data_IF_912687364800
#
_entry.id   IF_912687364800
#
_cell.length_a   1.000
_cell.length_b   1.000
_cell.length_c   1.000
_cell.angle_alpha   90.00
_cell.angle_beta   90.00
_cell.angle_gamma   90.00
#
_symmetry.space_group_name_H-M   'P 1'
#
loop_
_entity.id
_entity.type
_entity.pdbx_description
1 polymer ?
#
# COMPACT_ATOMS: atom_id res chain seq x y z
N UNK A 1 -3.46 19.90 -2.38
CA UNK A 1 -2.12 19.55 -1.89
C UNK A 1 -1.91 18.02 -2.07
N UNK A 2 -0.79 17.62 -1.93
CA UNK A 2 -0.35 16.13 -2.66
C UNK A 2 -0.22 15.73 -1.24
N UNK A 3 -0.47 14.14 -1.43
CA UNK A 3 -0.51 13.10 0.04
C UNK A 3 0.41 12.14 -0.16
N UNK A 4 0.54 11.75 0.88
CA UNK A 4 1.20 10.03 1.27
C UNK A 4 0.26 9.36 1.77
N UNK A 5 0.08 8.02 1.39
CA UNK A 5 -0.46 6.72 1.98
C UNK A 5 0.39 5.97 2.70
N UNK A 6 0.76 5.32 4.03
CA UNK A 6 1.43 4.57 4.67
C UNK A 6 0.76 3.43 4.58
N UNK A 7 1.55 2.68 5.29
CA UNK A 7 0.87 0.75 5.47
C UNK A 7 2.05 0.39 5.97
N UNK A 8 1.58 -0.33 7.28
CA UNK A 8 3.05 -1.24 8.07
C UNK A 8 1.69 -2.57 7.89
N UNK A 9 2.29 -3.58 7.12
CA UNK A 9 1.83 -4.78 7.04
C UNK A 9 2.52 -5.61 7.54
N UNK A 10 2.23 -7.01 8.31
CA UNK A 10 2.48 -8.37 8.48
C UNK A 10 1.97 -8.86 7.56
N UNK A 11 2.91 -9.76 7.26
CA UNK A 11 3.15 -10.76 5.76
C UNK A 11 3.04 -12.31 6.30
N UNK A 12 2.07 -13.22 6.07
CA UNK A 12 2.62 -14.63 5.70
C UNK A 12 3.12 -14.80 5.37
N UNK A 13 3.92 -14.36 4.16
CA UNK A 13 5.27 -14.45 3.27
C UNK A 13 5.10 -13.22 2.14
N UNK A 14 6.98 -13.18 2.23
CA UNK A 14 7.19 -11.77 1.60
C UNK A 14 7.07 -11.99 0.02
N UNK A 15 7.40 -13.29 -0.44
CA UNK A 15 7.45 -13.83 -1.94
C UNK A 15 6.09 -13.80 -2.71
N UNK A 16 5.00 -14.30 -1.87
CA UNK A 16 3.75 -14.70 -2.41
C UNK A 16 3.38 -13.03 -2.47
N UNK A 17 3.63 -12.07 -1.63
CA UNK A 17 2.52 -10.87 -1.48
C UNK A 17 3.40 -9.93 -2.62
N UNK A 18 4.44 -10.19 -2.73
CA UNK A 18 5.47 -9.23 -3.68
C UNK A 18 4.59 -9.34 -5.17
N UNK A 19 4.62 -11.16 -5.68
CA UNK A 19 3.66 -11.02 -6.65
C UNK A 19 1.97 -10.41 -6.95
N UNK A 20 1.50 -10.49 -6.13
CA UNK A 20 0.15 -9.52 -5.86
C UNK A 20 0.55 -7.97 -6.14
N UNK A 21 1.37 -7.60 -4.99
CA UNK A 21 1.67 -6.15 -5.01
C UNK A 21 2.03 -5.87 -6.41
N UNK A 22 2.73 -6.82 -7.11
CA UNK A 22 3.04 -6.45 -8.23
C UNK A 22 2.29 -6.11 -9.46
N UNK A 23 1.00 -7.33 -9.49
CA UNK A 23 0.41 -7.24 -10.45
C UNK A 23 -0.99 -5.57 -10.02
N UNK A 24 -0.96 -5.61 -8.74
CA UNK A 24 -1.95 -4.82 -8.69
C UNK A 24 -1.47 -3.13 -8.88
N UNK A 25 -0.72 -3.07 -9.53
CA UNK A 25 -0.28 -1.75 -10.11
C UNK A 25 -1.40 -0.97 -11.25
N UNK A 26 -2.01 -2.23 -11.60
CA UNK A 26 -3.63 -1.00 -12.51
C UNK A 26 -4.26 -0.27 -11.12
N UNK A 27 -4.14 -1.16 -9.79
CA UNK A 27 -5.34 -0.37 -8.90
C UNK A 27 -4.67 0.86 -8.87
N UNK A 28 -3.24 0.65 -8.38
CA UNK A 28 -2.40 2.11 -8.36
C UNK A 28 -2.66 3.11 -9.26
N UNK A 29 -2.66 2.80 -10.62
CA UNK A 29 -2.57 3.63 -11.65
C UNK A 29 -3.75 4.70 -11.60
N UNK A 30 -4.99 3.57 -11.78
CA UNK A 30 -6.64 4.11 -11.80
C UNK A 30 -6.52 5.37 -10.47
N UNK A 31 -6.14 5.13 -9.84
CA UNK A 31 -6.46 5.98 -8.80
C UNK A 31 -5.05 7.54 -8.29
N UNK A 32 -4.74 7.57 -9.68
CA UNK A 32 -3.32 8.23 -9.72
C UNK A 32 -2.14 8.16 -8.76
N UNK A 33 -1.63 7.25 -8.73
CA UNK A 33 -0.69 6.97 -7.68
C UNK A 33 0.71 7.74 -8.48
N UNK A 34 1.34 8.71 -7.88
CA UNK A 34 2.54 8.74 -8.24
C UNK A 34 3.90 8.44 -8.29
N UNK A 35 4.24 7.91 -7.09
CA UNK A 35 5.34 7.51 -6.68
C UNK A 35 4.55 6.26 -5.27
N UNK A 36 6.11 5.32 -5.06
CA UNK A 36 6.03 4.21 -4.42
C UNK A 36 6.95 3.61 -3.59
N UNK A 37 7.13 3.20 -2.73
CA UNK A 37 7.98 2.50 -1.99
C UNK A 37 7.73 1.30 -1.17
N UNK A 38 8.52 0.37 -0.94
CA UNK A 38 8.60 -0.71 -0.08
C UNK A 38 9.66 -0.68 0.59
N UNK A 39 9.23 -1.15 2.13
CA UNK A 39 10.38 -1.06 3.01
C UNK A 39 10.22 -2.42 3.30
N UNK A 40 11.49 -2.93 4.02
CA UNK A 40 11.12 -4.56 4.51
C UNK A 40 12.10 -4.52 5.54
N UNK A 41 11.57 -4.59 6.88
CA UNK A 41 12.49 -4.82 7.94
C UNK A 41 13.50 -5.71 8.07
N UNK A 42 14.89 -5.93 8.46
CA UNK A 42 15.93 -5.95 8.37
C UNK A 42 15.72 -7.59 9.85
N UNK A 43 14.94 -7.86 10.52
CA UNK A 43 14.75 -8.15 11.33
C UNK A 43 13.96 -9.55 11.05
N UNK A 44 12.74 -9.22 10.31
CA UNK A 44 11.34 -9.86 10.22
C UNK A 44 11.09 -9.25 8.54
N UNK A 45 11.55 -10.37 7.79
CA UNK A 45 11.63 -10.41 6.40
C UNK A 45 10.05 -9.80 5.82
N UNK A 46 9.37 -10.56 6.44
CA UNK A 46 7.31 -10.53 6.25
C UNK A 46 6.80 -9.41 7.03
N UNK A 47 7.86 -8.35 7.33
CA UNK A 47 7.39 -6.79 7.88
C UNK A 47 7.56 -6.01 6.63
N UNK A 48 6.74 -5.30 6.19
CA UNK A 48 7.11 -4.16 5.12
C UNK A 48 6.60 -2.66 5.63
N UNK A 49 6.74 -1.89 5.09
CA UNK A 49 6.07 -0.67 5.09
C UNK A 49 6.26 -0.27 3.68
N UNK A 50 5.17 0.51 3.48
CA UNK A 50 5.11 1.16 2.47
C UNK A 50 4.62 2.30 2.11
N UNK A 51 5.04 2.80 0.86
CA UNK A 51 4.27 4.25 0.89
C UNK A 51 4.00 4.58 -0.90
N UNK A 52 2.37 4.91 -0.44
CA UNK A 52 2.02 5.59 -2.08
C UNK A 52 1.96 6.84 -1.90
N UNK A 53 2.43 8.03 -3.29
CA UNK A 53 1.89 9.22 -3.24
C UNK A 53 0.89 9.57 -3.89
N UNK A 54 -0.03 10.38 -4.01
CA UNK A 54 -1.22 10.76 -4.71
C UNK A 54 -1.36 12.39 -4.87
N UNK A 55 -1.79 13.13 -5.87
CA UNK A 55 -1.74 14.44 -6.15
C UNK A 55 -2.70 14.76 -5.24
N UNK A 56 -3.67 13.73 -4.41
CA UNK A 56 -4.47 14.23 -3.68
C UNK A 56 -5.04 13.85 -2.64
N UNK A 57 -5.56 14.17 -1.70
CA UNK A 57 -5.88 13.60 -0.12
C UNK A 57 -6.97 12.98 -0.89
N UNK A 58 -8.28 13.03 -1.24
CA UNK A 58 -9.02 12.39 -1.87
C UNK A 58 -9.24 11.08 -2.99
N UNK A 59 -7.78 11.21 -3.58
CA UNK A 59 -7.56 10.17 -4.32
C UNK A 59 -6.94 9.09 -3.38
N UNK A 60 -5.99 9.09 -2.33
CA UNK A 60 -5.39 8.27 -1.57
C UNK A 60 -6.29 7.67 -0.82
N UNK A 61 -7.66 8.58 -0.30
CA UNK A 61 -8.93 7.94 0.32
C UNK A 61 -10.12 6.72 -0.55
N UNK A 62 -9.56 6.85 -2.12
CA UNK A 62 -10.02 6.67 -2.63
C UNK A 62 -9.52 4.99 -3.52
N UNK A 63 -8.36 4.94 -3.21
CA UNK A 63 -7.07 4.28 -3.64
C UNK A 63 -7.26 3.13 -2.29
N UNK A 64 -7.45 3.64 -0.98
CA UNK A 64 -7.82 2.85 0.80
C UNK A 64 -8.99 2.52 0.69
N UNK A 65 -10.12 2.95 -0.37
CA UNK A 65 -11.44 2.60 0.08
C UNK A 65 -11.79 1.74 -0.99
N UNK A 66 -10.65 1.20 -2.05
CA UNK A 66 -11.39 0.23 -3.26
C UNK A 66 -11.01 -1.05 -2.76
N UNK A 67 -12.43 -1.83 -3.74
CA UNK A 67 -12.39 -3.33 -2.81
C UNK A 67 -11.87 -4.26 -3.59
N UNK A 68 -11.05 -3.91 -4.82
CA UNK A 68 -9.89 -4.69 -5.50
C UNK A 68 -8.86 -4.75 -4.46
N UNK A 69 -8.25 -3.26 -3.96
CA UNK A 69 -7.04 -3.18 -3.08
C UNK A 69 -7.72 -4.33 -2.30
N UNK A 70 -8.67 -4.53 -1.40
CA UNK A 70 -9.29 -5.00 -0.03
C UNK A 70 -8.83 -6.67 -0.31
N UNK A 71 -9.30 -7.51 -1.68
CA UNK A 71 -9.10 -8.37 -2.04
C UNK A 71 -7.91 -8.37 -2.55
N UNK A 72 -6.81 -7.85 -2.94
CA UNK A 72 -5.78 -8.48 -2.96
C UNK A 72 -4.86 -8.42 -1.90
N UNK A 73 -4.83 -7.40 -1.17
CA UNK A 73 -4.57 -7.29 0.02
C UNK A 73 -4.73 -9.11 1.18
N UNK A 74 -6.12 -9.32 1.17
CA UNK A 74 -6.30 -10.91 1.74
C UNK A 74 -5.53 -11.60 0.72
N UNK A 75 -5.67 -11.77 -0.73
CA UNK A 75 -4.90 -12.88 -1.34
C UNK A 75 -3.70 -12.70 -1.06
N UNK A 76 -2.87 -11.61 -0.80
CA UNK A 76 -1.81 -11.21 -0.29
C UNK A 76 -0.82 -11.76 0.09
N UNK A 77 -1.65 -12.35 1.50
CA UNK A 77 -1.05 -13.18 2.95
C UNK A 77 -1.27 -11.77 3.60
N UNK A 78 -2.09 -10.33 3.82
CA UNK A 78 -1.87 -9.57 4.78
C UNK A 78 -2.23 -9.94 6.29
N UNK A 79 -2.08 -9.82 7.11
CA UNK A 79 -2.20 -10.93 8.64
C UNK A 79 -2.25 -9.68 9.09
N UNK A 80 -3.57 -9.24 10.03
CA UNK A 80 -4.43 -8.41 11.20
C UNK A 80 -4.47 -6.96 10.17
N UNK A 81 -4.43 -6.07 11.02
CA UNK A 81 -4.89 -4.45 10.28
C UNK A 81 -3.73 -4.22 9.37
N UNK A 82 -4.07 -3.57 8.17
CA UNK A 82 -3.27 -3.13 6.89
C UNK A 82 -2.64 -2.50 7.26
N UNK A 83 -3.02 -1.42 8.54
CA UNK A 83 -2.39 -0.09 8.91
C UNK A 83 -2.12 0.81 8.04
N UNK A 84 -2.98 1.30 7.17
CA UNK A 84 -3.30 2.51 6.59
C UNK A 84 -3.63 3.79 6.73
N UNK A 85 -2.82 4.68 7.21
CA UNK A 85 -2.87 5.85 7.28
C UNK A 85 -2.58 6.76 6.13
N UNK A 86 -3.06 8.14 5.99
CA UNK A 86 -2.87 8.78 4.88
C UNK A 86 -2.76 10.33 5.49
N UNK A 87 -1.38 10.80 5.32
CA UNK A 87 -1.11 12.23 5.50
C UNK A 87 -0.71 13.42 4.57
N UNK A 88 -1.23 14.42 5.26
CA UNK A 88 -0.68 15.61 3.59
C UNK A 88 0.31 15.65 3.81
N UNK A 89 1.18 16.05 2.60
CA UNK A 89 2.52 16.86 2.10
C UNK A 89 2.46 18.09 2.22
N UNK A 90 3.37 18.59 3.65
CA UNK A 90 3.03 19.99 3.51
C UNK A 90 4.94 20.59 3.62
N UNK A 91 5.84 20.05 3.04
CA UNK A 91 6.79 20.88 2.65
C UNK A 91 7.15 20.36 1.71
#
# INVERSE_FOLDING_TARGET
MSATLIARQQLSSYEPWRKVYNDADTIRARHGCTGESVLRSPKDHNLVFITHNFPTVEQAEAFAADPELHSAMAQAGVIGDPGIEIFEDIA
#
